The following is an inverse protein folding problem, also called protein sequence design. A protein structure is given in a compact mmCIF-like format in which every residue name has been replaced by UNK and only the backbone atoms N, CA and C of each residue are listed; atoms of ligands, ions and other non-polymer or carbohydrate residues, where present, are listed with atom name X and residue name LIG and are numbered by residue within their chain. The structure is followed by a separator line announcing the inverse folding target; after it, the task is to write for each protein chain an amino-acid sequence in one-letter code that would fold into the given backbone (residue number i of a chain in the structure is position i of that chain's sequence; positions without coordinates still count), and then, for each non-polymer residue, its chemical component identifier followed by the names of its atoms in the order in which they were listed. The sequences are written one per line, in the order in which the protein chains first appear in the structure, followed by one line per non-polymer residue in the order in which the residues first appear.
data_IF_738533625188
#
_entry.id   IF_738533625188
#
_cell.length_a   1.000
_cell.length_b   1.000
_cell.length_c   1.000
_cell.angle_alpha   90.00
_cell.angle_beta   90.00
_cell.angle_gamma   90.00
#
_symmetry.space_group_name_H-M   'P 1'
#
loop_
_entity.id
_entity.type
_entity.pdbx_description
1 polymer ?
#
# COMPACT_ATOMS: atom_id res chain seq x y z
N UNK A 1 26.01 1.84 -1.61
CA UNK A 1 25.78 1.61 -0.69
C UNK A 1 26.67 0.48 0.61
N UNK A 2 27.54 1.04 1.05
CA UNK A 2 28.17 -0.28 1.88
C UNK A 2 27.66 -0.99 2.75
N UNK A 3 27.97 -2.03 2.84
CA UNK A 3 27.06 -3.24 3.58
C UNK A 3 27.01 -3.13 5.37
N UNK A 4 27.37 -1.79 5.78
CA UNK A 4 27.33 -1.48 6.92
C UNK A 4 26.17 -0.58 6.97
N UNK A 5 25.77 0.14 5.69
CA UNK A 5 25.29 1.40 6.08
C UNK A 5 23.72 0.84 5.75
N UNK A 6 23.25 -0.30 4.97
CA UNK A 6 21.83 -1.09 4.50
C UNK A 6 21.56 -1.98 6.39
N UNK A 7 22.94 -2.58 6.84
CA UNK A 7 22.83 -3.12 8.01
C UNK A 7 22.18 -2.10 9.14
N UNK A 8 22.09 -0.83 8.83
CA UNK A 8 22.00 0.03 10.13
C UNK A 8 20.22 0.65 9.63
N UNK A 9 19.82 0.55 8.67
CA UNK A 9 18.65 1.11 7.97
C UNK A 9 17.69 -0.10 8.35
N UNK A 10 18.01 -1.60 8.30
CA UNK A 10 17.23 -2.68 8.84
C UNK A 10 16.99 -2.31 10.61
N UNK A 11 18.00 -1.82 11.40
CA UNK A 11 17.54 -1.32 12.49
C UNK A 11 16.10 -0.74 12.79
N UNK A 12 15.19 -1.13 12.98
CA UNK A 12 14.09 -0.62 13.51
C UNK A 12 14.03 -0.85 15.12
N UNK A 13 14.77 -0.13 15.70
CA UNK A 13 14.47 -0.24 17.39
C UNK A 13 13.13 0.17 17.92
N UNK A 14 12.21 -0.87 17.66
CA UNK A 14 11.18 -1.03 18.49
C UNK A 14 11.01 0.37 19.56
N UNK A 15 10.18 1.04 19.46
CA UNK A 15 9.49 1.99 20.70
C UNK A 15 9.56 2.39 22.13
N UNK A 16 11.16 2.79 22.61
CA UNK A 16 11.38 2.41 23.51
C UNK A 16 10.66 2.12 24.67
N UNK A 17 9.22 2.23 24.73
CA UNK A 17 8.33 2.49 25.33
C UNK A 17 7.60 0.68 25.18
N UNK A 18 8.27 0.04 24.84
CA UNK A 18 7.16 -1.14 24.15
C UNK A 18 8.26 -2.31 24.77
N UNK A 19 8.31 -2.32 26.33
CA UNK A 19 8.87 -3.15 27.12
C UNK A 19 8.32 -4.65 27.19
N UNK A 20 7.03 -5.10 26.33
CA UNK A 20 6.67 -6.32 25.98
C UNK A 20 6.42 -6.40 24.44
N UNK A 21 6.17 -7.86 24.35
CA UNK A 21 6.01 -8.00 23.15
C UNK A 21 4.54 -8.15 22.96
N UNK A 22 3.73 -7.35 22.33
CA UNK A 22 2.11 -6.81 21.97
C UNK A 22 1.62 -9.12 21.45
N UNK A 23 0.83 -9.29 22.55
CA UNK A 23 0.14 -10.38 21.80
C UNK A 23 -0.44 -10.28 20.78
N UNK A 24 0.02 -10.45 19.29
CA UNK A 24 -0.70 -9.89 18.22
C UNK A 24 -1.63 -10.95 17.76
N UNK A 25 -2.79 -10.20 16.77
CA UNK A 25 -4.12 -10.73 16.68
C UNK A 25 -3.92 -12.31 16.11
N UNK A 26 -4.64 -12.97 16.84
CA UNK A 26 -4.14 -14.56 16.30
C UNK A 26 -4.72 -14.72 14.14
N UNK A 27 -3.41 -15.85 14.33
CA UNK A 27 -3.55 -16.02 12.73
C UNK A 27 -4.94 -16.65 12.35
N UNK A 28 -5.77 -15.97 11.48
CA UNK A 28 -7.20 -16.42 11.11
C UNK A 28 -6.79 -17.78 10.53
N UNK A 29 -7.64 -18.89 10.62
CA UNK A 29 -8.01 -20.24 10.11
C UNK A 29 -8.31 -20.52 8.41
N UNK A 30 -7.99 -20.66 7.71
CA UNK A 30 -9.19 -20.86 6.30
C UNK A 30 -10.51 -21.16 6.60
N UNK A 31 -11.07 -20.28 5.81
CA UNK A 31 -12.91 -20.26 5.85
C UNK A 31 -13.34 -19.48 7.28
N UNK A 32 -12.24 -19.03 8.00
CA UNK A 32 -13.00 -18.45 9.43
C UNK A 32 -12.03 -16.70 9.22
N UNK A 33 -11.82 -16.57 7.96
CA UNK A 33 -11.30 -14.98 7.61
C UNK A 33 -12.43 -13.65 7.38
N UNK A 34 -12.60 -13.12 8.03
CA UNK A 34 -13.72 -12.32 8.38
C UNK A 34 -12.41 -10.63 8.10
N UNK A 35 -11.51 -10.79 8.15
CA UNK A 35 -10.78 -9.50 8.07
C UNK A 35 -9.75 -9.10 6.58
N UNK A 36 -9.66 -7.81 6.35
CA UNK A 36 -8.99 -7.28 5.21
C UNK A 36 -7.58 -7.35 5.53
N UNK A 37 -7.25 -7.27 4.59
CA UNK A 37 -5.20 -7.47 4.61
C UNK A 37 -4.31 -6.06 4.76
N UNK A 38 -3.49 -6.58 5.00
CA UNK A 38 -2.90 -4.97 5.43
C UNK A 38 -2.66 -3.95 4.58
N UNK A 39 -2.97 -4.13 3.02
CA UNK A 39 -2.89 -2.73 2.34
C UNK A 39 -4.29 -2.80 2.37
N UNK A 40 -5.32 -3.14 2.80
CA UNK A 40 -7.09 -2.57 3.08
C UNK A 40 -6.79 -1.77 4.17
N UNK A 41 -5.99 -1.91 5.23
CA UNK A 41 -5.16 -1.26 6.72
C UNK A 41 -4.71 -0.14 6.35
N UNK A 42 -4.08 -0.38 5.32
CA UNK A 42 -2.96 1.22 4.98
C UNK A 42 -3.79 1.91 4.10
N UNK A 43 -4.38 1.48 3.07
CA UNK A 43 -5.58 2.33 2.29
C UNK A 43 -6.48 3.08 3.37
N UNK A 44 -7.30 2.37 4.38
CA UNK A 44 -8.17 2.86 5.15
C UNK A 44 -7.62 4.30 5.97
N UNK A 45 -6.01 3.75 6.21
CA UNK A 45 -5.45 4.51 7.08
C UNK A 45 -4.95 6.27 6.24
N UNK A 46 -4.77 5.69 5.16
CA UNK A 46 -3.78 6.62 3.91
C UNK A 46 -4.82 7.34 2.72
N UNK A 47 -5.92 6.90 2.84
CA UNK A 47 -6.55 7.43 1.37
C UNK A 47 -6.97 8.60 1.66
N UNK A 48 -7.48 8.77 2.91
CA UNK A 48 -8.09 10.55 3.91
C UNK A 48 -7.25 11.57 3.25
N UNK A 49 -6.05 11.03 2.62
CA UNK A 49 -4.86 12.44 2.38
C UNK A 49 -5.61 13.02 1.23
N UNK A 50 -6.10 14.26 0.75
CA UNK A 50 -7.23 14.35 0.24
C UNK A 50 -6.32 15.18 -1.05
N UNK A 51 -4.48 15.19 -0.98
CA UNK A 51 -4.16 16.06 -1.78
C UNK A 51 -3.07 14.93 -2.51
N UNK A 52 -2.89 13.99 -2.28
CA UNK A 52 -2.14 13.00 -2.47
C UNK A 52 -2.54 11.93 -3.66
N UNK A 53 -1.28 11.65 -4.64
CA UNK A 53 -1.96 10.46 -5.59
C UNK A 53 -1.40 9.14 -4.99
N UNK A 54 -2.51 8.28 -4.73
CA UNK A 54 -2.26 7.29 -3.85
C UNK A 54 -2.26 5.98 -5.20
N UNK A 55 -1.31 5.63 -5.70
CA UNK A 55 -0.67 4.56 -6.70
C UNK A 55 -0.95 3.12 -5.90
N UNK A 56 -1.90 2.43 -6.48
CA UNK A 56 -1.82 1.21 -5.94
C UNK A 56 -0.90 0.28 -7.23
N UNK A 57 -0.11 -0.41 -6.67
CA UNK A 57 0.98 -1.52 -6.98
C UNK A 57 0.61 -2.46 -7.41
N UNK A 58 0.13 -3.21 -8.37
CA UNK A 58 -0.29 -4.79 -8.17
C UNK A 58 -1.67 -4.98 -9.29
N UNK A 59 -2.15 -6.10 -9.33
CA UNK A 59 -3.55 -6.29 -10.65
C UNK A 59 -4.59 -5.74 -9.89
N UNK A 60 -5.27 -5.48 -11.17
CA UNK A 60 -6.91 -4.52 -10.64
C UNK A 60 -7.77 -5.24 -9.77
N UNK A 61 -7.80 -6.33 -9.03
CA UNK A 61 -7.98 -6.81 -7.95
C UNK A 61 -8.01 -5.98 -6.72
N UNK A 62 -6.77 -5.85 -6.19
CA UNK A 62 -6.79 -4.85 -5.17
C UNK A 62 -7.44 -3.53 -4.83
N UNK A 63 -7.44 -2.65 -6.51
CA UNK A 63 -8.04 -1.34 -6.25
C UNK A 63 -9.45 -1.42 -6.99
N UNK A 64 -10.04 -2.48 -7.80
CA UNK A 64 -10.93 -2.30 -8.26
C UNK A 64 -12.42 -2.79 -7.34
N UNK A 65 -11.54 -3.34 -6.11
CA UNK A 65 -12.93 -3.33 -5.10
C UNK A 65 -12.68 -2.32 -3.60
N UNK A 66 -11.35 -1.92 -4.10
CA UNK A 66 -11.12 -0.99 -2.40
C UNK A 66 -11.40 0.49 -2.84
N UNK A 67 -11.77 1.14 -4.14
CA UNK A 67 -11.33 2.63 -4.59
C UNK A 67 -12.51 3.15 -4.11
N UNK A 68 -12.46 4.20 -3.41
CA UNK A 68 -13.20 4.87 -2.53
C UNK A 68 -14.12 4.29 -1.78
N UNK A 69 -14.29 3.33 -1.26
CA UNK A 69 -15.29 2.36 -1.05
C UNK A 69 -15.38 3.09 0.96
N UNK A 70 -14.88 4.03 1.32
CA UNK A 70 -14.72 4.54 2.56
C UNK A 70 -15.49 5.65 2.72
N UNK A 71 -15.89 6.49 1.51
CA UNK A 71 -17.02 7.52 1.18
C UNK A 71 -16.20 8.72 2.66
N UNK A 72 -14.97 8.90 2.45
CA UNK A 72 -14.12 9.90 3.26
C UNK A 72 -14.39 11.59 2.08
N UNK A 73 -14.79 12.41 3.30
CA UNK A 73 -15.38 13.57 2.33
C UNK A 73 -13.74 15.23 2.97
N UNK A 74 -13.61 15.43 1.66
CA UNK A 74 -12.96 16.24 1.23
C UNK A 74 -13.62 17.82 1.12
N UNK A 75 -13.23 19.24 1.65
CA UNK A 75 -13.62 19.91 1.57
C UNK A 75 -12.55 21.14 0.46
N UNK A 76 -11.82 20.54 -0.20
CA UNK A 76 -11.26 20.83 -0.88
C UNK A 76 -10.32 19.79 -1.62
N UNK A 77 -9.09 19.31 -1.76
CA UNK A 77 -8.52 19.14 -2.99
C UNK A 77 -9.40 17.48 -3.09
N UNK A 78 -9.35 16.97 -4.27
CA UNK A 78 -9.85 15.46 -4.40
C UNK A 78 -9.17 14.67 -4.82
N UNK A 79 -7.89 14.09 -4.81
CA UNK A 79 -7.03 13.94 -5.91
C UNK A 79 -7.06 12.33 -5.12
N UNK A 80 -7.34 12.39 -4.18
CA UNK A 80 -7.15 10.58 -3.31
C UNK A 80 -8.48 9.73 -4.03
N UNK A 81 -9.75 10.93 -4.42
CA UNK A 81 -11.06 10.03 -5.03
C UNK A 81 -10.31 9.28 -6.18
N UNK A 82 -9.51 9.97 -6.92
CA UNK A 82 -9.18 8.99 -8.38
C UNK A 82 -8.12 7.91 -7.99
N UNK A 83 -8.84 6.30 -8.57
CA UNK A 83 -8.18 5.36 -8.31
C UNK A 83 -6.82 5.18 -9.48
N UNK A 84 -5.77 5.05 -8.47
CA UNK A 84 -4.44 5.08 -9.70
C UNK A 84 -3.89 3.39 -9.41
N UNK A 85 -3.79 3.02 -10.22
CA UNK A 85 -3.29 1.54 -9.89
C UNK A 85 -2.22 1.55 -11.32
N UNK A 86 -1.46 0.58 -11.07
CA UNK A 86 -0.13 0.03 -12.31
C UNK A 86 -0.84 -1.50 -13.01
N UNK A 87 -2.04 -1.54 -12.88
CA UNK A 87 -2.50 -3.00 -13.16
C UNK A 87 -1.70 -3.99 -14.06
N UNK A 88 -1.09 -4.56 -12.73
CA UNK A 88 -0.12 -5.75 -13.82
C UNK A 88 -0.67 -6.74 -13.99
N UNK A 89 -0.10 -6.71 -15.17
CA UNK A 89 -0.58 -7.87 -16.56
C UNK A 89 0.67 -9.18 -16.27
N UNK A 90 -0.13 -10.42 -16.51
CA UNK A 90 0.46 -11.51 -16.38
C UNK A 90 1.94 -11.70 -16.65
N UNK A 91 2.23 -10.87 -17.76
CA UNK A 91 3.73 -10.75 -18.52
C UNK A 91 4.28 -9.83 -17.61
N UNK A 92 3.67 -8.71 -17.09
CA UNK A 92 4.47 -7.72 -16.17
C UNK A 92 5.10 -7.89 -14.75
N UNK A 93 4.31 -9.20 -14.26
CA UNK A 93 4.65 -10.59 -13.06
C UNK A 93 5.86 -11.51 -14.06
N UNK A 94 5.61 -12.00 -14.81
CA UNK A 94 6.43 -13.08 -15.19
C UNK A 94 7.98 -12.37 -15.69
N UNK A 95 7.38 -11.56 -16.54
CA UNK A 95 9.23 -10.92 -17.03
C UNK A 95 9.77 -9.57 -15.81
N UNK A 96 9.13 -9.59 -14.56
CA UNK A 96 9.78 -8.29 -13.23
C UNK A 96 9.47 -7.10 -13.89
N UNK A 97 8.38 -6.42 -15.51
CA UNK A 97 8.62 -5.36 -15.61
C UNK A 97 7.72 -4.62 -14.50
N UNK A 98 7.19 -5.15 -13.31
CA UNK A 98 6.47 -4.14 -12.42
C UNK A 98 7.44 -3.27 -12.24
N UNK A 99 8.57 -2.90 -12.13
CA UNK A 99 9.16 -1.96 -11.11
C UNK A 99 9.39 -0.97 -12.28
N UNK A 100 9.50 -1.33 -13.63
CA UNK A 100 9.30 -0.55 -15.03
C UNK A 100 8.12 0.53 -15.06
N UNK A 101 6.82 -0.61 -14.76
CA UNK A 101 5.58 -0.07 -14.55
C UNK A 101 5.29 0.69 -13.88
N UNK A 102 5.81 0.51 -12.75
CA UNK A 102 5.41 1.76 -11.61
C UNK A 102 6.26 2.97 -11.55
N UNK A 103 7.41 2.67 -12.04
CA UNK A 103 8.31 4.16 -12.70
C UNK A 103 7.37 5.02 -13.68
N UNK A 104 7.23 4.34 -14.68
CA UNK A 104 5.93 5.14 -15.71
C UNK A 104 4.66 5.62 -15.00
N UNK A 105 4.30 4.97 -14.08
CA UNK A 105 3.01 5.44 -13.87
C UNK A 105 3.21 6.65 -12.80
N UNK A 106 4.20 6.58 -12.04
CA UNK A 106 4.60 7.79 -11.18
C UNK A 106 4.59 8.98 -12.33
N UNK A 107 5.29 8.62 -12.99
CA UNK A 107 5.58 10.10 -14.36
C UNK A 107 4.24 10.26 -14.63
N UNK A 108 3.35 9.31 -14.95
CA UNK A 108 2.27 9.85 -15.64
C UNK A 108 1.20 10.77 -14.49
N UNK A 109 1.25 10.30 -12.86
CA UNK A 109 0.59 10.81 -12.16
C UNK A 109 0.92 12.06 -12.03
N UNK A 110 2.26 12.71 -12.07
CA UNK A 110 2.50 13.69 -12.51
C UNK A 110 2.66 14.59 -13.59
N UNK A 111 2.67 14.43 -14.53
CA UNK A 111 2.15 15.03 -16.09
C UNK A 111 0.81 15.65 -16.16
#
# INVERSE_FOLDING_TARGET
MQAKQIAELLNEPACAHNAKSKSGCARPKPGATAGGCAFDGAQIALLPIADVAHIVHGPIACSGSSWDNRGTRSSGPALYKIGMTTDLTEQDVIMGRGEKRLFHAIKQAID
#
